data_IF_506905181751
#
_entry.id   IF_506905181751
#
_cell.length_a   1.000
_cell.length_b   1.000
_cell.length_c   1.000
_cell.angle_alpha   90.00
_cell.angle_beta   90.00
_cell.angle_gamma   90.00
#
_symmetry.space_group_name_H-M   'P 1'
#
loop_
_entity.id
_entity.type
_entity.pdbx_description
1 polymer ?
#
# COMPACT_ATOMS: atom_id res chain seq x y z
N UNK A 1 10.83 -1.36 -14.93
CA UNK A 1 10.52 -1.27 -13.65
C UNK A 1 9.46 -0.53 -13.11
N UNK A 2 8.14 -0.76 -12.32
CA UNK A 2 7.07 0.10 -12.29
C UNK A 2 6.41 -0.20 -10.96
N UNK A 3 6.48 1.07 -10.12
CA UNK A 3 6.06 0.79 -8.86
C UNK A 3 4.58 1.55 -8.94
N UNK A 4 3.45 0.11 -8.17
CA UNK A 4 2.10 0.97 -7.60
C UNK A 4 2.10 1.13 -6.11
N UNK A 5 1.76 2.67 -6.30
CA UNK A 5 1.07 2.95 -4.74
C UNK A 5 -0.11 3.50 -4.06
N UNK A 6 -0.75 3.57 -3.73
CA UNK A 6 -2.05 3.94 -3.23
C UNK A 6 -2.30 5.78 -3.62
N UNK A 7 -0.99 6.25 -3.10
CA UNK A 7 -0.80 7.72 -2.60
C UNK A 7 -0.50 8.25 -1.48
N UNK A 8 0.31 9.46 -1.44
CA UNK A 8 0.37 9.93 -0.08
C UNK A 8 0.21 11.23 0.17
N UNK A 9 -0.75 12.03 -0.81
CA UNK A 9 -0.69 13.50 -0.97
C UNK A 9 -2.52 13.80 -0.82
N UNK A 10 -3.11 12.71 -0.22
CA UNK A 10 -4.88 12.74 -0.80
C UNK A 10 -4.97 13.75 0.10
N UNK A 11 -4.57 14.62 1.34
CA UNK A 11 -5.19 15.97 2.05
C UNK A 11 -4.88 17.04 1.26
N UNK A 12 -3.45 17.21 0.54
CA UNK A 12 -3.03 17.97 -0.21
C UNK A 12 -3.64 18.49 -1.33
N UNK A 13 -4.18 17.15 -2.45
CA UNK A 13 -4.90 17.18 -3.58
C UNK A 13 -6.30 17.85 -2.71
N UNK A 14 -7.20 17.57 -2.27
CA UNK A 14 -8.60 17.96 -1.42
C UNK A 14 -8.13 19.28 -1.09
N UNK A 15 -7.19 19.45 -0.43
CA UNK A 15 -6.81 21.15 -0.20
C UNK A 15 -7.08 22.13 -1.47
N UNK A 16 -5.96 21.42 -2.14
CA UNK A 16 -5.61 22.87 -3.65
C UNK A 16 -6.74 22.75 -4.67
N UNK A 17 -7.37 21.18 -5.03
CA UNK A 17 -9.03 21.53 -6.04
C UNK A 17 -9.83 22.17 -5.09
N UNK A 18 -10.30 22.31 -3.52
CA UNK A 18 -10.91 23.41 -3.07
C UNK A 18 -10.40 24.53 -3.26
N UNK A 19 -9.46 25.17 -2.99
CA UNK A 19 -8.67 26.83 -2.47
C UNK A 19 -8.80 26.96 -4.31
N UNK A 20 -8.00 26.42 -5.09
CA UNK A 20 -8.63 26.49 -6.71
C UNK A 20 -9.81 26.23 -7.91
N UNK A 21 -11.05 26.41 -6.64
CA UNK A 21 -12.29 26.14 -7.25
C UNK A 21 -12.69 25.15 -8.21
N UNK A 22 -11.71 24.21 -8.39
CA UNK A 22 -11.93 23.07 -9.37
C UNK A 22 -13.32 22.81 -9.42
N UNK A 23 -13.44 21.88 -10.44
CA UNK A 23 -14.78 21.53 -10.92
C UNK A 23 -14.81 19.79 -10.34
N UNK A 24 -13.82 19.43 -9.50
CA UNK A 24 -13.77 17.83 -8.92
C UNK A 24 -12.48 17.87 -8.24
N UNK A 25 -12.53 16.56 -8.02
CA UNK A 25 -11.04 16.08 -7.48
C UNK A 25 -10.21 15.00 -8.43
N UNK A 26 -8.99 15.31 -7.93
CA UNK A 26 -7.94 14.47 -9.05
C UNK A 26 -7.82 13.21 -8.36
N UNK A 27 -8.31 12.83 -7.39
CA UNK A 27 -7.92 11.55 -6.29
C UNK A 27 -9.53 11.32 -5.72
N UNK A 28 -9.76 10.23 -5.80
CA UNK A 28 -10.86 9.72 -5.05
C UNK A 28 -10.89 9.97 -3.68
N UNK A 29 -12.36 10.41 -3.60
CA UNK A 29 -12.72 10.64 -2.19
C UNK A 29 -13.12 9.81 -0.89
N UNK A 30 -13.62 8.28 -1.31
CA UNK A 30 -13.36 7.63 -0.62
C UNK A 30 -12.09 6.17 -1.03
N UNK A 31 -11.57 6.24 0.60
CA UNK A 31 -10.47 5.02 0.69
C UNK A 31 -10.97 3.89 -0.32
N UNK A 32 -12.38 3.24 -0.20
CA UNK A 32 -12.38 1.78 -1.31
C UNK A 32 -12.38 2.08 -2.32
N UNK A 33 -12.60 3.30 -3.41
CA UNK A 33 -12.30 3.64 -4.46
C UNK A 33 -10.95 3.32 -5.02
N UNK A 34 -10.00 3.83 -3.99
CA UNK A 34 -8.87 3.79 -3.88
C UNK A 34 -8.10 2.73 -3.83
N UNK A 35 -8.89 1.45 -3.35
CA UNK A 35 -8.33 0.05 -3.12
C UNK A 35 -8.88 -0.49 -4.02
N UNK A 36 -10.24 -0.42 -4.79
CA UNK A 36 -10.47 -0.98 -6.08
C UNK A 36 -9.66 -0.44 -7.20
N UNK A 37 -9.44 0.67 -7.42
CA UNK A 37 -8.44 1.00 -7.99
C UNK A 37 -6.75 0.38 -8.45
N UNK A 38 -6.41 0.31 -6.98
CA UNK A 38 -5.30 -0.46 -7.13
C UNK A 38 -5.23 -2.06 -7.43
N UNK A 39 -6.25 -2.61 -7.23
CA UNK A 39 -6.32 -3.67 -7.59
C UNK A 39 -6.21 -3.61 -9.08
N UNK A 40 -7.27 -3.43 -9.51
CA UNK A 40 -7.65 -2.90 -11.28
C UNK A 40 -6.30 -2.84 -11.69
N UNK A 41 -5.21 -1.57 -11.25
CA UNK A 41 -4.34 -1.30 -11.90
C UNK A 41 -3.16 -2.85 -11.66
N UNK A 42 -3.11 -3.35 -10.69
CA UNK A 42 -2.25 -4.35 -10.30
C UNK A 42 -2.66 -5.52 -11.20
N UNK A 43 -4.14 -5.43 -11.63
CA UNK A 43 -4.22 -6.52 -12.84
C UNK A 43 -3.68 -6.18 -13.74
N UNK A 44 -3.55 -4.97 -14.11
CA UNK A 44 -3.10 -4.40 -15.43
C UNK A 44 -1.85 -4.72 -15.63
N UNK A 45 -1.21 -4.46 -14.48
CA UNK A 45 0.39 -4.68 -14.35
C UNK A 45 0.87 -5.83 -14.61
N UNK A 46 -0.17 -7.09 -14.13
CA UNK A 46 0.57 -8.36 -14.14
C UNK A 46 0.15 -8.91 -15.24
N UNK A 47 -0.62 -7.91 -16.41
CA UNK A 47 -1.26 -8.56 -17.81
C UNK A 47 -0.11 -8.21 -18.77
N UNK A 48 1.05 -7.79 -18.28
CA UNK A 48 2.13 -7.03 -19.09
C UNK A 48 3.56 -7.07 -18.99
N UNK A 49 3.94 -8.30 -18.38
CA UNK A 49 4.78 -8.79 -17.86
C UNK A 49 5.89 -8.77 -19.44
N UNK A 50 5.84 -9.01 -20.24
CA UNK A 50 6.51 -8.92 -21.49
C UNK A 50 7.25 -7.49 -21.78
N UNK A 51 6.26 -6.25 -21.40
CA UNK A 51 7.09 -4.93 -21.04
C UNK A 51 7.38 -4.20 -19.90
N UNK A 52 6.74 -4.61 -18.45
CA UNK A 52 7.26 -4.11 -17.16
C UNK A 52 7.19 -5.40 -16.41
N UNK A 53 7.86 -4.86 -15.18
CA UNK A 53 7.80 -5.79 -13.84
C UNK A 53 7.69 -4.72 -12.84
N UNK A 54 6.49 -5.58 -12.39
CA UNK A 54 5.20 -4.94 -11.65
C UNK A 54 6.07 -4.73 -10.04
N UNK A 55 5.57 -3.61 -9.02
CA UNK A 55 6.48 -3.16 -7.52
C UNK A 55 5.19 -3.02 -7.10
N UNK A 56 4.70 -3.77 -6.02
CA UNK A 56 3.60 -3.51 -5.13
C UNK A 56 3.69 -2.92 -3.81
N UNK A 57 3.92 -1.79 -4.05
CA UNK A 57 3.84 -1.31 -2.69
C UNK A 57 2.72 -1.10 -1.75
N UNK A 58 2.60 -2.02 -0.73
CA UNK A 58 1.30 -1.78 0.21
C UNK A 58 1.65 -2.63 1.45
N UNK A 59 1.10 -1.69 2.68
CA UNK A 59 1.14 -2.14 4.28
C UNK A 59 -0.13 -2.80 4.40
N UNK A 60 -1.19 -3.15 3.35
CA UNK A 60 -2.67 -3.49 3.27
C UNK A 60 -2.47 -5.02 3.10
N UNK A 61 -2.73 -6.04 4.30
CA UNK A 61 -2.83 -7.58 4.10
C UNK A 61 -3.51 -7.89 3.30
N UNK A 62 -4.89 -7.65 2.96
CA UNK A 62 -6.04 -8.00 2.18
C UNK A 62 -5.47 -7.83 0.62
N UNK A 63 -5.17 -6.26 0.25
CA UNK A 63 -4.34 -6.30 -0.89
C UNK A 63 -3.29 -6.95 -1.53
N UNK A 64 -2.09 -7.12 -0.32
CA UNK A 64 -1.24 -7.94 -0.91
C UNK A 64 -1.78 -9.46 -0.67
N UNK A 65 -2.78 -10.10 -0.44
CA UNK A 65 -3.06 -11.46 -0.33
C UNK A 65 -3.90 -11.32 -1.70
N UNK A 66 -4.69 -10.60 -2.14
CA UNK A 66 -5.47 -9.93 -3.02
C UNK A 66 -3.99 -10.35 -4.46
N UNK A 67 -2.89 -9.48 -4.83
CA UNK A 67 -2.41 -9.29 -5.47
C UNK A 67 -1.57 -10.54 -5.76
N UNK A 68 -1.06 -11.05 -4.41
CA UNK A 68 -0.34 -12.78 -4.42
C UNK A 68 -1.73 -13.63 -4.96
N UNK A 69 -2.65 -13.75 -5.18
CA UNK A 69 -3.52 -14.64 -5.49
C UNK A 69 -3.97 -14.40 -7.00
N UNK A 70 -3.94 -13.01 -7.57
CA UNK A 70 -4.03 -12.65 -9.32
C UNK A 70 -2.49 -13.13 -9.93
N UNK A 71 -0.89 -13.41 -8.81
CA UNK A 71 0.05 -13.38 -9.56
C UNK A 71 0.26 -14.48 -9.78
N UNK A 72 -0.44 -15.61 -9.36
CA UNK A 72 0.28 -17.18 -9.41
C UNK A 72 0.46 -17.31 -10.43
N UNK A 73 2.05 -17.85 -10.60
CA UNK A 73 2.81 -18.00 -12.05
C UNK A 73 3.66 -16.69 -12.64
N UNK A 74 3.46 -15.56 -12.14
CA UNK A 74 3.59 -14.24 -12.31
C UNK A 74 5.06 -14.02 -11.48
N UNK A 75 5.79 -13.00 -12.27
CA UNK A 75 7.04 -12.41 -11.52
C UNK A 75 6.60 -11.24 -11.27
N UNK A 76 7.12 -10.70 -10.05
CA UNK A 76 6.44 -9.39 -9.76
C UNK A 76 7.37 -9.23 -8.05
N UNK A 77 7.63 -8.01 -7.66
CA UNK A 77 8.16 -8.16 -5.83
C UNK A 77 6.91 -7.09 -5.47
N UNK A 78 6.67 -7.76 -4.12
CA UNK A 78 6.51 -6.89 -3.48
C UNK A 78 7.32 -5.19 -2.58
N UNK A 79 6.89 -4.41 -2.01
CA UNK A 79 7.57 -3.40 -1.69
C UNK A 79 6.68 -2.95 -0.08
N UNK A 80 7.72 -2.15 0.42
CA UNK A 80 7.28 -1.91 1.83
C UNK A 80 8.77 -0.99 2.21
N UNK A 81 8.16 -0.42 3.58
CA UNK A 81 9.05 0.96 4.45
C UNK A 81 9.34 0.36 5.41
N UNK A 82 10.52 0.78 5.67
CA UNK A 82 11.59 0.48 6.50
C UNK A 82 10.84 0.46 8.03
N UNK A 83 10.75 0.03 9.44
CA UNK A 83 9.86 -0.17 10.12
C UNK A 83 8.55 0.06 10.39
N UNK A 84 8.13 0.22 8.84
CA UNK A 84 6.24 -0.12 8.92
C UNK A 84 5.91 -1.60 8.84
N UNK A 85 6.25 -2.18 8.08
CA UNK A 85 5.59 -3.71 7.05
C UNK A 85 6.52 -4.80 7.27
N UNK A 86 7.31 -4.54 8.13
CA UNK A 86 8.06 -5.99 8.62
C UNK A 86 7.65 -6.88 8.89
N UNK A 87 6.69 -7.10 9.92
CA UNK A 87 6.12 -7.88 10.76
C UNK A 87 5.55 -8.57 9.62
N UNK A 88 4.69 -7.79 8.62
CA UNK A 88 3.51 -8.16 7.60
C UNK A 88 4.31 -9.03 6.57
N UNK A 89 5.51 -8.62 6.09
CA UNK A 89 6.63 -9.15 4.90
C UNK A 89 7.17 -10.21 5.35
N UNK A 90 7.51 -10.07 6.65
CA UNK A 90 8.09 -11.43 7.33
C UNK A 90 7.72 -12.96 7.01
N UNK A 91 6.01 -12.71 6.92
CA UNK A 91 5.41 -13.73 6.36
C UNK A 91 5.07 -13.99 5.06
N UNK A 92 5.74 -13.60 4.24
CA UNK A 92 5.84 -13.16 2.52
C UNK A 92 6.98 -13.87 1.46
N UNK A 93 8.43 -13.26 2.80
CA UNK A 93 9.61 -13.66 2.30
C UNK A 93 10.20 -15.46 2.38
N UNK A 94 10.78 -15.90 1.10
CA UNK A 94 11.62 -16.90 1.61
C UNK A 94 10.48 -17.98 1.27
N UNK A 95 11.13 -19.41 0.74
CA UNK A 95 10.52 -20.22 0.45
C UNK A 95 9.22 -21.28 1.93
N UNK A 96 9.28 -21.23 2.97
CA UNK A 96 8.56 -21.36 4.21
C UNK A 96 7.12 -20.54 4.02
N UNK A 97 7.17 -19.63 3.61
CA UNK A 97 6.33 -18.21 3.17
C UNK A 97 5.74 -18.55 1.78
N UNK A 98 4.59 -17.30 1.23
CA UNK A 98 4.44 -17.11 0.06
C UNK A 98 5.56 -17.04 -1.04
N UNK A 99 6.82 -17.15 -0.61
CA UNK A 99 7.77 -17.30 -1.82
C UNK A 99 8.28 -15.95 -2.44
N UNK A 100 7.80 -15.39 -1.98
CA UNK A 100 7.92 -13.52 -2.78
C UNK A 100 9.12 -12.77 -2.53
N UNK A 101 9.75 -12.09 -3.36
CA UNK A 101 10.20 -10.88 -2.78
C UNK A 101 10.02 -9.87 -2.73
N UNK A 102 10.78 -9.51 -1.69
CA UNK A 102 10.17 -7.90 -1.01
C UNK A 102 11.41 -7.16 -1.01
N UNK A 103 11.45 -5.73 -1.27
CA UNK A 103 12.31 -4.64 -1.81
C UNK A 103 11.95 -3.51 -0.67
N UNK A 104 12.68 -3.48 0.68
CA UNK A 104 12.31 -2.74 1.73
C UNK A 104 12.96 -1.13 1.04
N UNK A 105 12.13 -0.21 1.64
CA UNK A 105 12.71 1.20 1.69
C UNK A 105 13.07 1.89 2.56
N UNK A 106 14.34 2.42 2.64
CA UNK A 106 14.75 2.75 3.93
C UNK A 106 15.38 4.03 3.76
N UNK A 107 14.82 4.85 4.20
CA UNK A 107 14.99 6.62 4.12
C UNK A 107 16.63 6.70 5.24
N UNK A 108 17.50 7.40 4.34
CA UNK A 108 18.29 7.32 4.52
C UNK A 108 19.04 9.11 4.47
N UNK A 109 19.49 9.44 5.64
CA UNK A 109 20.08 10.96 5.52
C UNK A 109 20.30 11.48 6.95
N UNK A 110 20.48 12.45 7.39
CA UNK A 110 20.61 13.25 8.56
C UNK A 110 19.12 13.66 9.65
N UNK A 111 19.62 13.86 10.96
CA UNK A 111 18.25 13.84 11.99
C UNK A 111 17.53 15.04 11.17
N UNK A 112 17.84 16.17 10.62
CA UNK A 112 17.14 17.52 10.29
C UNK A 112 16.43 16.97 9.05
N UNK A 113 17.21 16.10 8.06
CA UNK A 113 16.36 15.56 6.69
C UNK A 113 15.31 15.11 7.39
N UNK A 114 15.75 14.15 8.11
CA UNK A 114 14.58 12.89 8.04
C UNK A 114 13.26 13.97 9.28
N UNK A 115 13.17 14.75 9.72
CA UNK A 115 12.56 15.54 10.53
C UNK A 115 11.67 15.91 9.90
N UNK A 116 11.44 16.55 8.81
CA UNK A 116 10.61 16.83 7.44
C UNK A 116 9.68 15.60 7.51
N UNK A 117 10.48 14.71 7.17
CA UNK A 117 10.03 12.93 6.23
C UNK A 117 9.03 12.21 7.26
N UNK A 118 9.45 12.69 8.49
CA UNK A 118 8.73 11.89 9.51
C UNK A 118 7.09 12.49 9.84
N UNK A 119 6.97 13.52 9.51
CA UNK A 119 5.40 14.41 9.90
C UNK A 119 4.63 13.40 8.80
N UNK A 120 5.08 13.21 7.75
CA UNK A 120 4.30 12.87 6.51
C UNK A 120 4.20 11.42 6.99
N UNK A 121 5.30 10.82 7.17
CA UNK A 121 5.19 9.50 7.89
C UNK A 121 4.24 8.73 8.41
N UNK A 122 4.03 9.37 9.74
CA UNK A 122 3.20 9.50 10.86
C UNK A 122 1.74 9.40 10.34
N UNK A 123 1.81 10.56 9.26
CA UNK A 123 0.20 10.93 8.80
C UNK A 123 -0.10 9.96 8.27
N UNK A 124 0.56 9.43 7.17
CA UNK A 124 0.21 8.10 6.16
C UNK A 124 0.16 6.91 7.18
N UNK A 125 0.98 6.48 8.18
CA UNK A 125 0.71 5.42 9.07
C UNK A 125 -0.53 5.35 9.86
N UNK A 126 -1.17 6.44 9.99
CA UNK A 126 -2.07 7.08 11.01
C UNK A 126 -3.77 6.26 9.88
N UNK A 127 -3.74 6.31 8.72
CA UNK A 127 -4.69 6.17 7.97
C UNK A 127 -5.02 4.69 7.30
N UNK A 128 -3.54 4.22 7.94
CA UNK A 128 -3.64 2.23 6.82
C UNK A 128 -3.80 1.94 7.99
N UNK A 129 -3.48 1.87 9.69
CA UNK A 129 -3.32 1.31 10.78
C UNK A 129 -5.01 0.98 10.85
N UNK A 130 -6.03 2.29 11.34
CA UNK A 130 -7.61 2.27 11.05
C UNK A 130 -7.85 1.54 10.05
N UNK A 131 -7.50 0.79 8.78
CA UNK A 131 -8.09 -0.31 8.05
C UNK A 131 -7.67 -1.83 8.51
N UNK A 132 -6.22 -1.77 9.09
CA UNK A 132 -5.48 -3.07 10.00
C UNK A 132 -6.26 -3.28 11.22
N UNK A 133 -6.67 -2.41 11.98
CA UNK A 133 -7.83 -2.45 13.18
C UNK A 133 -8.90 -2.92 13.27
N UNK A 134 -9.42 -2.13 12.41
CA UNK A 134 -11.43 -2.25 12.08
C UNK A 134 -11.58 -4.08 11.74
N UNK A 135 -10.41 -4.71 11.15
CA UNK A 135 -10.31 -5.98 10.42
C UNK A 135 -10.45 -6.90 11.90
N UNK A 136 -9.58 -6.59 12.81
CA UNK A 136 -8.88 -7.63 13.68
C UNK A 136 -10.04 -7.06 15.00
N UNK A 137 -11.49 -6.06 15.23
CA UNK A 137 -11.99 -5.99 16.08
C UNK A 137 -13.35 -6.01 15.49
N UNK A 138 -13.79 -6.58 14.30
CA UNK A 138 -14.76 -7.42 13.79
C UNK A 138 -14.88 -9.13 13.88
N UNK A 139 -13.69 -9.37 14.25
CA UNK A 139 -13.43 -11.30 14.76
C UNK A 139 -13.68 -11.49 16.14
N UNK A 140 -13.75 -10.33 17.16
CA UNK A 140 -13.27 -10.93 18.11
C UNK A 140 -15.16 -10.63 18.85
N UNK A 141 -16.19 -10.18 18.38
CA UNK A 141 -17.48 -10.40 18.31
C UNK A 141 -18.33 -11.36 18.03
N UNK A 142 -17.74 -12.31 17.49
CA UNK A 142 -18.65 -13.42 17.39
C UNK A 142 -18.42 -13.87 18.67
N UNK A 143 -20.46 -14.34 19.08
CA UNK A 143 -20.57 -15.03 20.14
C UNK A 143 -19.86 -16.67 20.19
N UNK A 144 -19.73 -17.57 21.19
CA UNK A 144 -19.38 -18.90 21.13
C UNK A 144 -20.68 -19.13 21.27
N UNK A 145 -21.14 -20.99 19.89
CA UNK A 145 -22.27 -21.53 20.33
C UNK A 145 -22.31 -22.34 21.29
#
# INVERSE_FOLDING_TARGET
MIRLVKGAYWDSEIKWAQVDGLNGYPTYTRKVHTDISYLACARKLLSAQDAVFPQFATHNAYTLGAIYQMGKGKDFEHQCLHGMGETLYDQVVGPQNLGRRVRVYAPVGTHETLLAYLVRRLLETARTRLSSTKSLMKHQHRPPD
#
